data_IF_504215032690
#
_entry.id   IF_504215032690
#
_cell.length_a   1.000
_cell.length_b   1.000
_cell.length_c   1.000
_cell.angle_alpha   90.00
_cell.angle_beta   90.00
_cell.angle_gamma   90.00
#
_symmetry.space_group_name_H-M   'P 1'
#
loop_
_entity.id
_entity.type
_entity.pdbx_description
1 polymer ?
#
# COMPACT_ATOMS: atom_id res chain seq x y z
N UNK A 1 -11.30 10.50 -0.94
CA UNK A 1 -11.57 9.62 -0.13
C UNK A 1 -10.04 9.25 1.34
N UNK A 2 -9.06 11.08 0.77
CA UNK A 2 -8.25 10.68 2.08
C UNK A 2 -8.27 11.09 2.91
N UNK A 3 -9.08 11.71 3.42
CA UNK A 3 -9.13 11.88 5.17
C UNK A 3 -8.82 11.06 6.16
N UNK A 4 -9.12 9.68 6.04
CA UNK A 4 -9.15 8.82 7.02
C UNK A 4 -7.65 8.19 6.88
N UNK A 5 -7.06 7.76 5.65
CA UNK A 5 -5.61 7.57 6.05
C UNK A 5 -4.75 8.26 6.92
N UNK A 6 -5.07 9.78 6.02
CA UNK A 6 -4.04 11.05 6.96
C UNK A 6 -4.56 10.91 8.29
N UNK A 7 -5.72 10.96 9.12
CA UNK A 7 -5.88 11.15 10.32
C UNK A 7 -5.35 9.70 11.24
N UNK A 8 -5.51 9.06 10.25
CA UNK A 8 -4.72 7.72 10.73
C UNK A 8 -3.19 7.72 11.38
N UNK A 9 -2.30 8.23 10.01
CA UNK A 9 -1.26 8.72 10.66
C UNK A 9 -1.09 9.92 11.29
N UNK A 10 -1.47 10.61 11.76
CA UNK A 10 -1.67 11.53 12.55
C UNK A 10 -1.62 11.22 13.75
N UNK A 11 -2.85 10.15 14.25
CA UNK A 11 -2.88 9.53 15.29
C UNK A 11 -1.99 8.61 15.81
N UNK A 12 -1.11 7.83 15.00
CA UNK A 12 -0.07 7.54 14.69
C UNK A 12 1.05 7.70 15.41
N UNK A 13 1.73 8.44 14.77
CA UNK A 13 2.53 9.71 15.64
C UNK A 13 2.12 10.99 16.40
N UNK A 14 0.75 10.89 16.94
CA UNK A 14 0.53 11.36 18.46
C UNK A 14 0.89 11.47 19.75
N UNK A 15 1.32 9.98 19.83
CA UNK A 15 1.15 9.53 21.31
C UNK A 15 2.97 9.34 21.10
N UNK A 16 3.00 10.15 22.16
CA UNK A 16 4.57 10.11 22.62
C UNK A 16 4.93 8.28 22.65
N UNK A 17 6.74 8.08 22.19
CA UNK A 17 7.26 6.96 22.60
C UNK A 17 7.25 5.89 21.43
N UNK A 18 6.78 6.68 20.44
CA UNK A 18 7.55 5.15 19.11
C UNK A 18 8.88 6.06 18.86
N UNK A 19 9.40 5.26 18.57
CA UNK A 19 10.62 5.53 18.27
C UNK A 19 11.02 6.11 16.74
N UNK A 20 10.87 7.19 16.38
CA UNK A 20 10.51 7.48 15.05
C UNK A 20 11.45 6.89 14.30
N UNK A 21 10.92 5.97 13.80
CA UNK A 21 11.59 5.43 12.28
C UNK A 21 10.95 6.86 11.22
N UNK A 22 11.76 7.71 10.81
CA UNK A 22 11.59 8.67 9.64
C UNK A 22 11.08 8.06 8.84
N UNK A 23 10.33 7.02 8.21
CA UNK A 23 9.63 6.63 7.25
C UNK A 23 8.54 7.54 6.65
N UNK A 24 9.34 8.62 5.65
CA UNK A 24 8.26 9.42 4.97
C UNK A 24 7.27 8.66 4.34
N UNK A 25 6.10 8.61 4.45
CA UNK A 25 4.61 7.97 4.17
C UNK A 25 4.45 8.82 2.53
N UNK A 26 4.49 8.64 1.66
CA UNK A 26 3.52 9.32 0.73
C UNK A 26 2.47 8.94 -0.03
N UNK A 27 1.27 9.20 0.43
CA UNK A 27 -0.17 8.53 0.43
C UNK A 27 -0.65 9.33 -0.84
N UNK A 28 -1.13 8.39 -1.93
CA UNK A 28 -1.56 8.77 -3.14
C UNK A 28 -3.22 8.64 -2.81
N UNK A 29 -4.03 8.93 -3.22
CA UNK A 29 -5.27 8.97 -3.13
C UNK A 29 -5.95 9.12 -4.56
N UNK A 30 -5.82 7.98 -5.56
CA UNK A 30 -5.58 7.38 -6.34
C UNK A 30 -7.15 7.62 -7.00
N UNK A 31 -7.92 8.41 -6.74
CA UNK A 31 -9.00 7.93 -7.51
C UNK A 31 -8.89 8.50 -8.75
N UNK A 32 -8.31 7.54 -9.73
CA UNK A 32 -8.96 7.41 -11.16
C UNK A 32 -8.38 8.75 -12.29
N UNK A 33 -7.84 9.44 -11.87
CA UNK A 33 -7.02 10.64 -12.56
C UNK A 33 -6.23 10.65 -13.07
N UNK A 34 -5.76 9.82 -14.26
CA UNK A 34 -5.08 9.20 -15.25
C UNK A 34 -3.79 10.60 -15.55
N UNK A 35 -4.78 12.19 -15.11
CA UNK A 35 -3.52 13.11 -15.28
C UNK A 35 -2.56 13.39 -14.34
N UNK A 36 -2.72 13.16 -13.08
CA UNK A 36 -1.52 13.02 -12.11
C UNK A 36 -0.57 12.20 -11.62
N UNK A 37 -1.17 10.60 -12.76
CA UNK A 37 0.19 9.32 -12.72
C UNK A 37 1.57 10.06 -13.16
N UNK A 38 1.35 10.91 -13.94
CA UNK A 38 2.99 11.38 -14.28
C UNK A 38 3.71 11.77 -13.31
N UNK A 39 3.31 12.31 -11.95
CA UNK A 39 3.80 12.78 -10.60
C UNK A 39 4.59 11.61 -10.10
N UNK A 40 3.88 10.94 -9.86
CA UNK A 40 4.45 9.67 -9.05
C UNK A 40 6.08 9.34 -9.23
N UNK A 41 6.72 9.89 -10.15
CA UNK A 41 7.78 9.60 -10.23
C UNK A 41 8.69 10.36 -9.84
N UNK A 42 8.25 11.85 -9.23
CA UNK A 42 9.15 12.64 -8.26
C UNK A 42 9.51 12.09 -6.85
N UNK A 43 8.78 10.86 -6.60
CA UNK A 43 8.54 10.33 -5.37
C UNK A 43 9.48 9.07 -5.21
N UNK A 44 10.00 8.14 -6.30
CA UNK A 44 10.39 7.27 -6.43
C UNK A 44 12.33 7.12 -5.49
N UNK A 45 12.46 8.02 -5.78
CA UNK A 45 14.08 8.33 -5.74
C UNK A 45 13.73 7.91 -3.85
N UNK A 46 14.91 7.57 -3.63
CA UNK A 46 15.16 7.18 -2.54
C UNK A 46 14.44 6.45 -1.28
N UNK A 47 13.27 5.91 -2.16
CA UNK A 47 12.13 5.11 -1.33
C UNK A 47 12.77 3.86 -0.79
N UNK A 48 12.28 3.28 0.08
CA UNK A 48 12.90 2.17 0.60
C UNK A 48 11.51 1.28 0.72
N UNK A 49 10.25 1.36 0.94
CA UNK A 49 9.14 0.79 1.32
C UNK A 49 8.23 1.59 0.14
N UNK A 50 7.20 0.67 -0.42
CA UNK A 50 5.80 1.09 -1.21
C UNK A 50 4.20 0.16 -0.20
N UNK A 51 3.94 1.43 -0.26
CA UNK A 51 2.18 1.00 0.16
C UNK A 51 1.36 0.89 -0.91
N UNK A 52 0.55 0.05 -1.13
CA UNK A 52 -0.18 0.09 -2.52
C UNK A 52 -1.60 -0.30 -1.86
N UNK A 53 -2.28 -0.29 -1.83
CA UNK A 53 -3.64 0.34 -1.20
C UNK A 53 -5.10 -0.38 -2.35
N UNK A 54 -5.33 -1.50 -2.40
CA UNK A 54 -6.22 -2.08 -3.06
C UNK A 54 -7.97 -1.87 -2.46
N UNK A 55 -8.50 -1.27 -2.99
CA UNK A 55 -9.80 -1.30 -3.15
C UNK A 55 -10.70 -3.21 -3.04
N UNK A 56 -11.02 -3.74 -2.32
CA UNK A 56 -10.93 -5.31 -2.54
C UNK A 56 -12.35 -5.36 -2.98
N UNK A 57 -13.79 -4.16 -2.88
CA UNK A 57 -14.77 -4.36 -2.60
C UNK A 57 -15.00 -3.84 -4.38
N UNK A 58 -13.55 -3.60 -5.33
CA UNK A 58 -14.12 -2.82 -6.33
C UNK A 58 -13.27 -4.21 -7.59
N UNK A 59 -13.99 -4.97 -7.75
CA UNK A 59 -13.53 -5.78 -8.73
C UNK A 59 -13.32 -5.82 -10.51
N UNK A 60 -13.73 -4.75 -10.71
CA UNK A 60 -13.74 -4.31 -12.14
C UNK A 60 -12.73 -3.47 -12.39
N UNK A 61 -12.05 -2.79 -11.59
CA UNK A 61 -10.79 -2.02 -11.37
C UNK A 61 -9.37 -2.65 -10.93
N UNK A 62 -9.30 -3.77 -10.54
CA UNK A 62 -8.24 -4.71 -9.79
C UNK A 62 -7.35 -4.90 -11.11
N UNK A 63 -7.71 -5.17 -12.53
CA UNK A 63 -6.99 -5.69 -13.18
C UNK A 63 -6.26 -4.11 -13.59
N UNK A 64 -6.77 -3.05 -13.79
CA UNK A 64 -6.22 -1.78 -13.65
C UNK A 64 -5.08 -1.24 -12.59
N UNK A 65 -5.37 -1.72 -11.30
CA UNK A 65 -4.48 -1.95 -10.04
C UNK A 65 -3.69 -2.64 -10.09
N UNK A 66 -3.27 -3.36 -10.42
CA UNK A 66 -2.41 -4.42 -11.18
C UNK A 66 -1.43 -4.06 -12.16
N UNK A 67 -1.68 -3.24 -13.22
CA UNK A 67 -1.01 -2.67 -14.25
C UNK A 67 -0.28 -1.66 -13.82
N UNK A 68 -1.26 -0.87 -12.98
CA UNK A 68 -0.28 0.37 -12.55
C UNK A 68 1.18 -0.08 -11.11
N UNK A 69 0.46 -1.19 -10.66
CA UNK A 69 1.16 -1.79 -9.80
C UNK A 69 2.24 -2.21 -10.35
N UNK A 70 2.74 -2.92 -11.25
CA UNK A 70 3.55 -3.69 -12.08
C UNK A 70 4.37 -2.46 -13.28
N UNK A 71 3.80 -1.64 -13.27
CA UNK A 71 4.22 -0.48 -14.32
C UNK A 71 4.92 0.60 -13.18
N UNK A 72 4.98 0.53 -11.86
CA UNK A 72 5.57 1.33 -10.51
C UNK A 72 6.63 0.63 -10.54
N UNK A 73 6.43 -0.66 -10.56
CA UNK A 73 7.48 -1.96 -9.81
C UNK A 73 8.75 -1.77 -10.75
N UNK A 74 8.52 -1.57 -12.05
CA UNK A 74 9.53 -1.80 -13.52
C UNK A 74 10.24 -0.42 -13.14
N UNK A 75 9.94 0.60 -12.65
CA UNK A 75 10.98 1.71 -12.31
C UNK A 75 12.15 1.41 -12.04
N UNK A 76 13.50 1.83 -12.37
CA UNK A 76 14.50 1.14 -11.79
C UNK A 76 14.62 1.82 -10.12
N UNK A 77 14.10 3.06 -9.69
CA UNK A 77 14.42 3.72 -8.28
C UNK A 77 13.73 3.06 -7.53
N UNK A 78 12.37 1.99 -8.09
CA UNK A 78 11.56 1.27 -6.92
C UNK A 78 11.92 -0.39 -7.01
N UNK A 79 13.39 -0.60 -7.49
CA UNK A 79 13.70 -2.03 -7.50
C UNK A 79 13.82 -2.77 -6.30
N UNK A 80 14.57 -1.87 -5.26
CA UNK A 80 14.76 -2.36 -3.95
C UNK A 80 13.62 -2.04 -2.96
N UNK A 81 12.64 -1.41 -3.20
CA UNK A 81 11.82 -1.04 -2.10
C UNK A 81 10.71 -2.57 -2.03
N UNK A 82 10.41 -2.57 -0.27
CA UNK A 82 9.72 -3.46 -0.19
C UNK A 82 8.00 -3.51 -0.14
N UNK A 83 7.69 -3.95 -0.37
CA UNK A 83 6.21 -3.31 -0.93
C UNK A 83 4.91 -4.00 0.11
N UNK A 84 4.31 -3.39 0.67
CA UNK A 84 2.85 -3.85 1.18
C UNK A 84 2.12 -3.43 0.97
N UNK A 85 1.00 -4.57 0.26
CA UNK A 85 -0.68 -4.36 0.03
C UNK A 85 -1.40 -4.63 0.90
N UNK A 86 -2.42 -3.41 0.97
CA UNK A 86 -3.49 -3.35 1.76
C UNK A 86 -4.74 -3.80 0.81
N UNK A 87 -5.27 -4.62 1.55
CA UNK A 87 -6.65 -5.20 0.77
C UNK A 87 -7.30 -4.71 1.61
N UNK A 88 -7.84 -3.92 1.25
CA UNK A 88 -8.37 -2.44 1.77
C UNK A 88 -10.43 -2.88 1.65
N UNK A 89 -11.12 -2.24 2.87
CA UNK A 89 -12.91 -2.67 2.55
C UNK A 89 -13.22 -3.93 2.92
N UNK A 90 -12.38 -4.88 4.27
CA UNK A 90 -13.45 -6.03 3.91
C UNK A 90 -14.00 -6.14 4.62
N UNK A 91 -14.91 -4.57 4.99
CA UNK A 91 -16.08 -4.80 5.83
C UNK A 91 -16.93 -4.22 4.83
N UNK A 92 -16.77 -4.96 3.20
CA UNK A 92 -18.02 -5.07 2.78
C UNK A 92 -18.36 -6.29 2.34
N UNK A 93 -19.83 -6.77 1.88
CA UNK A 93 -19.81 -7.65 1.75
C UNK A 93 -19.38 -8.77 0.27
N UNK A 94 -18.78 -8.14 -0.36
CA UNK A 94 -18.42 -8.73 -1.81
C UNK A 94 -16.78 -8.16 -2.27
N UNK A 95 -16.33 -8.01 -0.97
CA UNK A 95 -14.70 -8.04 -0.47
C UNK A 95 -13.73 -8.69 -1.37
N UNK A 96 -13.12 -8.70 -1.95
CA UNK A 96 -11.79 -9.77 -2.33
C UNK A 96 -11.50 -9.96 -0.72
N UNK A 97 -11.06 -11.35 -0.82
CA UNK A 97 -10.03 -11.59 0.37
C UNK A 97 -8.43 -11.45 0.27
N UNK A 98 -7.78 -11.83 1.04
CA UNK A 98 -6.05 -11.68 0.76
C UNK A 98 -5.49 -12.31 -0.36
N UNK A 99 -6.30 -13.37 -0.27
CA UNK A 99 -5.69 -14.04 -1.38
C UNK A 99 -6.25 -14.38 -2.54
N UNK A 100 -7.71 -13.89 -3.10
CA UNK A 100 -7.82 -13.21 -4.45
C UNK A 100 -7.10 -12.11 -4.78
N UNK A 101 -6.93 -11.10 -4.05
CA UNK A 101 -6.24 -9.90 -3.78
C UNK A 101 -4.98 -10.10 -4.36
N UNK A 102 -4.19 -11.24 -3.92
CA UNK A 102 -2.78 -11.42 -4.28
C UNK A 102 -2.78 -12.12 -5.41
N UNK A 103 -3.49 -12.95 -6.07
CA UNK A 103 -3.31 -14.00 -6.97
C UNK A 103 -3.86 -12.70 -8.47
N UNK A 104 -4.54 -11.90 -7.91
CA UNK A 104 -5.20 -10.98 -8.82
C UNK A 104 -4.01 -10.01 -9.06
N UNK A 105 -3.63 -9.39 -7.75
CA UNK A 105 -2.42 -8.96 -8.25
C UNK A 105 -1.20 -9.44 -8.72
N UNK A 106 -0.83 -10.12 -8.89
CA UNK A 106 0.26 -11.29 -9.24
C UNK A 106 1.53 -11.08 -8.38
N UNK A 107 0.95 -11.01 -7.29
CA UNK A 107 2.13 -10.37 -5.85
C UNK A 107 3.32 -12.04 -5.90
N UNK A 108 2.60 -12.94 -6.25
CA UNK A 108 3.88 -14.37 -6.79
C UNK A 108 4.58 -14.71 -7.41
N UNK A 109 4.29 -13.75 -8.63
CA UNK A 109 5.85 -13.25 -9.34
C UNK A 109 6.96 -12.32 -9.22
N UNK A 110 6.82 -11.40 -8.13
CA UNK A 110 7.47 -10.83 -7.50
C UNK A 110 8.73 -11.44 -6.93
N UNK A 111 9.38 -12.36 -7.17
CA UNK A 111 10.47 -13.15 -6.49
C UNK A 111 11.62 -12.53 -6.13
N UNK A 112 11.96 -12.01 -6.65
CA UNK A 112 13.46 -10.76 -5.89
C UNK A 112 12.85 -9.70 -4.91
N UNK A 113 11.45 -9.53 -5.13
CA UNK A 113 11.00 -8.64 -3.73
C UNK A 113 10.51 -9.19 -2.80
N UNK A 114 10.74 -8.60 -1.66
CA UNK A 114 9.96 -8.66 -0.17
C UNK A 114 8.66 -7.88 -0.54
N UNK A 115 7.66 -8.44 0.10
CA UNK A 115 6.16 -8.24 -0.29
C UNK A 115 5.59 -9.03 0.81
N UNK A 116 4.37 -8.15 1.30
CA UNK A 116 3.33 -8.77 2.07
C UNK A 116 1.95 -7.99 1.89
N UNK A 117 1.16 -8.81 1.96
CA UNK A 117 -0.27 -8.64 1.67
C UNK A 117 -1.19 -8.58 3.18
N UNK A 118 -1.39 -7.43 3.41
CA UNK A 118 -2.28 -7.54 4.94
C UNK A 118 -4.06 -7.03 4.44
N UNK A 119 -5.00 -7.67 4.81
CA UNK A 119 -6.29 -7.68 4.93
C UNK A 119 -6.86 -6.61 5.93
N UNK A 120 -7.68 -5.51 5.27
CA UNK A 120 -7.50 -3.97 6.46
C UNK A 120 -9.31 -3.30 6.05
N UNK A 121 -9.84 -2.47 6.80
CA UNK A 121 -11.00 -1.99 6.97
C UNK A 121 -10.18 -0.61 7.51
N UNK A 122 -9.78 0.57 6.69
CA UNK A 122 -9.46 2.27 6.87
C UNK A 122 -10.08 2.44 7.77
N UNK A 123 -11.82 2.47 7.77
CA UNK A 123 -12.83 3.26 8.38
C UNK A 123 -12.73 3.17 10.01
N UNK A 124 -12.64 1.41 10.05
CA UNK A 124 -12.27 1.32 11.51
C UNK A 124 -11.05 1.13 12.39
N UNK A 125 -9.70 1.00 11.14
CA UNK A 125 -8.73 0.83 11.72
C UNK A 125 -8.08 -0.78 11.66
N UNK A 126 -8.70 -1.68 11.49
CA UNK A 126 -8.17 -3.09 11.27
C UNK A 126 -7.48 -3.34 10.66
N UNK A 127 -6.52 -3.99 11.11
CA UNK A 127 -5.50 -4.33 10.26
C UNK A 127 -4.22 -3.21 9.57
N UNK A 128 -4.21 -1.84 10.10
CA UNK A 128 -3.68 -1.24 9.83
C UNK A 128 -2.07 -1.13 10.47
N UNK A 129 -2.21 -1.32 11.82
CA UNK A 129 -0.98 -1.38 12.70
C UNK A 129 -0.11 -2.77 12.39
N UNK A 130 -0.84 -3.84 11.83
CA UNK A 130 -0.29 -5.10 11.61
C UNK A 130 0.37 -5.24 10.14
N UNK A 131 0.11 -4.49 9.04
CA UNK A 131 0.77 -4.28 8.23
C UNK A 131 1.81 -3.14 8.08
N UNK A 132 1.67 -2.43 8.81
CA UNK A 132 2.83 -1.17 9.20
C UNK A 132 4.18 -1.59 9.98
N UNK A 133 3.51 -2.68 11.03
CA UNK A 133 4.62 -3.16 11.74
C UNK A 133 5.69 -4.26 10.97
N UNK A 134 4.61 -4.88 10.01
CA UNK A 134 5.36 -5.93 9.08
C UNK A 134 6.37 -4.96 8.19
N UNK A 135 6.08 -3.97 7.66
CA UNK A 135 6.46 -3.04 7.05
C UNK A 135 7.91 -2.59 7.95
N UNK A 136 7.64 -1.89 8.64
CA UNK A 136 8.68 -1.69 9.78
C UNK A 136 10.15 -2.44 9.67
N UNK A 137 9.32 -3.85 10.39
CA UNK A 137 10.57 -4.42 10.71
C UNK A 137 11.03 -5.53 9.30
N UNK A 138 10.47 -5.29 8.45
CA UNK A 138 11.21 -5.53 7.15
C UNK A 138 12.47 -4.29 6.70
N UNK A 139 12.09 -2.85 7.04
CA UNK A 139 12.87 -2.24 6.63
C UNK A 139 14.10 -1.85 7.81
N UNK A 140 13.44 -2.22 8.75
CA UNK A 140 15.16 -2.57 9.85
C UNK A 140 16.38 -3.63 9.30
N UNK A 141 16.05 -4.56 9.00
CA UNK A 141 16.64 -5.91 8.86
C UNK A 141 17.56 -5.31 7.20
#
# INVERSE_FOLDING_TARGET
MGGSFAKMFSSFFGKKEARILMISFTVWDVGGQDKIRPLWRHYYQNTQGLIFVVDSNDRERINEAHDELHKMLGEDELKEAVLLVFANKQDLPNAMDAQEVSEKMGLSSLRYRKWYIQPCTATTGEGLYEGLEWLSQTLTK
#
